data_IF_965278627437
#
_entry.id   IF_965278627437
#
_cell.length_a   1.000
_cell.length_b   1.000
_cell.length_c   1.000
_cell.angle_alpha   90.00
_cell.angle_beta   90.00
_cell.angle_gamma   90.00
#
_symmetry.space_group_name_H-M   'P 1'
#
loop_
_entity.id
_entity.type
_entity.pdbx_description
1 polymer ?
#
# COMPACT_ATOMS: atom_id res chain seq x y z
N UNK A 1 8.08 3.75 -12.32
CA UNK A 1 9.35 3.26 -12.23
C UNK A 1 9.46 2.92 -10.01
N UNK A 2 9.80 4.45 -9.74
CA UNK A 2 10.06 3.94 -8.69
C UNK A 2 9.18 3.61 -7.25
N UNK A 3 8.07 3.61 -7.40
CA UNK A 3 7.03 2.42 -7.16
C UNK A 3 6.91 0.81 -7.04
N UNK A 4 7.39 0.48 -8.42
CA UNK A 4 7.62 -0.64 -8.27
C UNK A 4 8.77 -1.05 -7.72
N UNK A 5 10.10 -0.56 -7.75
CA UNK A 5 11.11 -0.75 -6.81
C UNK A 5 11.07 -0.55 -5.43
N UNK A 6 10.04 -0.13 -5.43
CA UNK A 6 9.73 0.19 -3.90
C UNK A 6 9.14 -1.02 -3.47
N UNK A 7 7.93 -1.11 -3.95
CA UNK A 7 6.81 -2.42 -3.25
C UNK A 7 8.07 -3.86 -3.87
N UNK A 8 8.99 -3.54 -4.47
CA UNK A 8 9.76 -4.74 -5.20
C UNK A 8 10.65 -5.17 -4.40
N UNK A 9 11.50 -3.89 -3.08
CA UNK A 9 12.27 -4.37 -2.48
C UNK A 9 11.57 -4.89 -0.92
N UNK A 10 10.24 -4.29 -0.70
CA UNK A 10 9.49 -4.46 0.43
C UNK A 10 9.33 -6.26 0.37
N UNK A 11 9.13 -6.74 -1.10
CA UNK A 11 8.53 -8.31 -1.06
C UNK A 11 9.75 -9.11 -0.91
N UNK A 12 11.22 -8.28 -1.58
CA UNK A 12 11.84 -9.08 -1.29
C UNK A 12 12.71 -8.99 0.38
N UNK A 13 12.53 -8.20 1.08
CA UNK A 13 12.88 -8.47 2.49
C UNK A 13 11.72 -8.67 3.54
N UNK A 14 11.08 -9.89 2.36
CA UNK A 14 9.97 -10.97 3.11
C UNK A 14 8.82 -10.19 3.89
N UNK A 15 8.54 -8.96 3.72
CA UNK A 15 7.09 -8.00 3.50
C UNK A 15 5.83 -8.13 2.43
N UNK A 16 5.83 -9.06 2.03
CA UNK A 16 4.68 -8.49 0.38
C UNK A 16 3.70 -8.58 1.70
N UNK A 17 2.61 -7.43 1.10
CA UNK A 17 1.53 -7.28 2.03
C UNK A 17 0.46 -8.38 1.50
N UNK A 18 -0.33 -8.82 2.11
CA UNK A 18 -1.51 -9.87 1.97
C UNK A 18 -2.50 -8.70 1.02
N UNK A 19 -2.57 -8.51 0.15
CA UNK A 19 -4.50 -7.92 -0.30
C UNK A 19 -5.11 -8.96 -0.73
N UNK A 20 -5.72 -9.86 -0.98
CA UNK A 20 -6.92 -10.78 -1.40
C UNK A 20 -7.72 -11.57 -0.32
N UNK A 21 -6.64 -11.45 1.03
CA UNK A 21 -7.66 -12.32 2.13
C UNK A 21 -7.68 -11.35 3.45
N UNK A 22 -8.34 -11.01 4.20
CA UNK A 22 -8.31 -9.99 5.47
C UNK A 22 -7.02 -11.12 6.20
N UNK A 23 -6.33 -10.55 6.80
CA UNK A 23 -5.12 -11.13 7.65
C UNK A 23 -5.92 -11.36 8.89
N UNK A 24 -7.03 -10.56 9.34
CA UNK A 24 -7.54 -11.05 10.65
C UNK A 24 -8.34 -12.07 11.02
N UNK A 25 -9.63 -12.19 9.81
CA UNK A 25 -10.22 -13.23 9.55
C UNK A 25 -10.14 -13.64 8.97
N UNK A 26 -9.46 -14.30 7.96
CA UNK A 26 -8.74 -14.92 6.80
C UNK A 26 -10.07 -14.99 5.54
N UNK A 27 -11.06 -14.10 5.73
CA UNK A 27 -12.20 -14.10 4.47
C UNK A 27 -11.36 -13.47 3.00
N UNK A 28 -11.67 -13.73 1.89
CA UNK A 28 -11.43 -13.30 0.89
C UNK A 28 -12.16 -12.02 0.63
N UNK A 29 -11.26 -11.23 0.26
CA UNK A 29 -11.73 -9.42 -0.56
C UNK A 29 -12.80 -9.33 -1.29
N UNK A 30 -13.80 -9.26 -1.81
CA UNK A 30 -14.42 -8.85 -2.87
C UNK A 30 -13.58 -7.97 -3.64
N UNK A 31 -13.89 -8.20 -5.18
CA UNK A 31 -12.74 -7.16 -6.28
C UNK A 31 -13.44 -5.78 -5.90
N UNK A 32 -14.39 -5.31 -5.46
CA UNK A 32 -15.41 -4.02 -5.48
C UNK A 32 -14.79 -3.70 -3.66
N UNK A 33 -14.80 -4.40 -3.04
CA UNK A 33 -14.94 -4.38 -1.63
C UNK A 33 -13.66 -3.05 -1.35
N UNK A 34 -14.07 -1.84 -0.19
CA UNK A 34 -13.10 -0.95 0.39
C UNK A 34 -12.63 -1.80 1.41
N UNK A 35 -10.97 -2.10 1.68
CA UNK A 35 -10.75 -2.03 2.34
C UNK A 35 -9.93 -1.48 3.37
N UNK A 36 -9.56 -1.87 4.61
CA UNK A 36 -8.51 -0.87 4.74
C UNK A 36 -6.87 -1.29 4.79
N UNK A 37 -5.75 -0.89 4.57
CA UNK A 37 -4.54 -1.25 5.08
C UNK A 37 -4.40 -1.06 6.65
N UNK A 38 -3.83 -2.08 7.35
CA UNK A 38 -3.62 -2.31 8.65
C UNK A 38 -2.08 -2.89 8.50
N UNK A 39 -0.71 -1.63 8.87
CA UNK A 39 0.58 -2.18 8.56
C UNK A 39 0.97 -3.41 9.81
N UNK A 40 -0.02 -2.86 10.89
CA UNK A 40 0.74 -4.39 12.00
C UNK A 40 -0.23 -5.55 11.65
N UNK A 41 -1.30 -5.64 10.83
CA UNK A 41 -1.73 -7.14 10.27
C UNK A 41 -0.71 -7.42 8.77
N UNK A 42 -0.31 -6.10 8.28
CA UNK A 42 0.36 -6.78 7.12
C UNK A 42 -0.12 -6.84 6.17
N UNK A 43 -1.17 -6.48 5.50
CA UNK A 43 -2.19 -6.60 4.73
C UNK A 43 -3.65 -5.64 4.53
N UNK A 44 -4.88 -5.88 4.11
CA UNK A 44 -5.71 -5.16 3.54
C UNK A 44 -7.13 -6.14 4.84
N UNK A 45 -7.30 -5.36 5.55
CA UNK A 45 -8.95 -5.67 6.26
C UNK A 45 -9.61 -5.57 5.65
N UNK A 46 -11.00 -6.34 5.33
CA UNK A 46 -12.07 -6.17 4.89
C UNK A 46 -12.91 -5.22 5.60
N UNK A 47 -13.93 -4.91 4.95
CA UNK A 47 -15.10 -4.00 5.73
C UNK A 47 -15.13 -3.95 7.02
N UNK A 48 -15.50 -5.25 7.21
CA UNK A 48 -15.94 -5.80 8.67
C UNK A 48 -14.83 -5.78 9.59
N UNK A 49 -13.72 -5.82 9.46
CA UNK A 49 -12.42 -5.75 10.10
C UNK A 49 -12.20 -4.59 10.17
N UNK A 50 -12.43 -3.48 9.53
CA UNK A 50 -11.59 -2.48 8.81
C UNK A 50 -11.84 -1.35 10.58
N UNK A 51 -12.74 -1.81 11.22
CA UNK A 51 -12.39 -0.84 12.37
C UNK A 51 -10.97 -0.69 13.28
N UNK A 52 -10.54 0.36 13.55
CA UNK A 52 -9.73 0.74 14.61
C UNK A 52 -8.55 0.08 13.81
N UNK A 53 -8.16 -0.08 12.13
CA UNK A 53 -6.64 -0.55 11.50
C UNK A 53 -5.80 0.77 11.73
N UNK A 54 -4.47 0.87 11.81
CA UNK A 54 -3.77 2.10 11.77
C UNK A 54 -3.21 2.80 10.03
N UNK A 55 -3.67 2.15 8.96
CA UNK A 55 -3.47 2.60 8.03
C UNK A 55 -5.00 3.03 6.95
N UNK A 56 -4.66 3.71 5.95
CA UNK A 56 -5.52 4.25 5.23
C UNK A 56 -6.65 3.33 4.93
N UNK A 57 -7.97 3.93 4.23
CA UNK A 57 -8.68 2.79 3.31
C UNK A 57 -8.00 3.09 2.31
N UNK A 58 -8.28 1.63 1.46
CA UNK A 58 -7.70 1.38 0.16
C UNK A 58 -9.07 0.69 -0.80
N UNK A 59 -9.32 1.67 -1.79
CA UNK A 59 -10.58 0.54 -2.90
C UNK A 59 -9.73 0.07 -3.61
N UNK A 60 -10.51 -0.96 -4.64
CA UNK A 60 -10.47 -1.84 -5.68
C UNK A 60 -9.70 -1.61 -6.38
N UNK A 61 -9.39 -0.35 -6.92
CA UNK A 61 -8.91 0.14 -7.91
C UNK A 61 -7.24 0.46 -7.27
N UNK A 62 -6.39 0.60 -6.24
CA UNK A 62 -5.62 1.09 -5.71
C UNK A 62 -5.59 -0.13 -5.25
N UNK A 63 -5.90 -1.06 -4.58
CA UNK A 63 -5.51 -2.17 -4.66
C UNK A 63 -4.94 -3.35 -5.66
N UNK A 64 -5.70 -3.14 -6.87
CA UNK A 64 -5.00 -3.86 -7.92
C UNK A 64 -3.63 -2.88 -8.06
N UNK A 65 -4.06 -1.93 -8.08
CA UNK A 65 -2.54 -1.02 -8.64
C UNK A 65 -1.39 -1.44 -7.58
N UNK A 66 -1.57 -1.20 -6.58
CA UNK A 66 -0.54 -2.26 -5.36
C UNK A 66 -0.07 -3.93 -5.76
N UNK A 67 -1.45 -4.61 -5.78
CA UNK A 67 -1.45 -6.22 -6.61
C UNK A 67 -0.09 -6.17 -7.96
N UNK A 68 -0.67 -5.10 -9.13
CA UNK A 68 0.70 -4.79 -9.94
C UNK A 68 1.94 -4.41 -9.74
N UNK A 69 1.90 -3.54 -8.94
CA UNK A 69 3.52 -3.04 -8.58
C UNK A 69 4.21 -3.94 -7.81
N UNK A 70 4.00 -4.78 -7.30
CA UNK A 70 4.49 -6.04 -6.13
C UNK A 70 4.34 -7.21 -7.49
N UNK A 71 4.00 -7.16 -8.19
CA UNK A 71 4.39 -8.34 -9.54
C UNK A 71 5.19 -7.83 -10.32
N UNK A 72 5.63 -6.54 -10.01
CA UNK A 72 6.84 -5.77 -11.26
C UNK A 72 6.26 -5.09 -12.32
N UNK A 73 5.27 -5.00 -12.26
CA UNK A 73 4.39 -4.18 -13.63
C UNK A 73 3.81 -2.50 -13.28
N UNK A 74 4.05 -1.88 -13.82
CA UNK A 74 3.71 -0.70 -13.60
C UNK A 74 2.17 -0.13 -14.58
N UNK A 75 1.16 -0.22 -14.08
CA UNK A 75 -0.04 0.49 -14.38
C UNK A 75 -0.14 1.78 -15.21
N UNK A 76 -0.89 1.67 -16.61
CA UNK A 76 -1.03 2.60 -17.11
C UNK A 76 -1.87 3.86 -16.64
N UNK A 77 -2.67 3.08 -16.06
CA UNK A 77 -3.48 4.02 -15.18
C UNK A 77 -3.97 4.46 -13.93
N UNK A 78 -1.74 4.34 -13.57
CA UNK A 78 -1.81 4.47 -11.93
C UNK A 78 -2.39 6.01 -11.63
N UNK A 79 -3.33 5.77 -10.76
CA UNK A 79 -4.31 7.22 -10.30
C UNK A 79 -3.37 7.53 -8.79
N UNK A 80 -3.45 8.64 -8.28
CA UNK A 80 -3.15 9.17 -6.82
C UNK A 80 -1.47 8.67 -6.91
N UNK A 81 -0.59 8.97 -7.40
CA UNK A 81 0.83 8.35 -7.03
C UNK A 81 1.52 8.87 -6.31
N UNK A 82 1.03 10.08 -5.22
CA UNK A 82 1.27 10.39 -4.21
C UNK A 82 0.78 9.84 -3.29
N UNK A 83 -0.74 9.20 -3.11
CA UNK A 83 -0.98 8.14 -1.89
C UNK A 83 -0.71 7.02 -2.34
N UNK A 84 -0.12 6.47 -3.08
CA UNK A 84 0.64 5.58 -3.59
C UNK A 84 2.08 5.28 -2.82
N UNK A 85 2.79 6.44 -2.95
CA UNK A 85 3.97 6.44 -2.60
C UNK A 85 3.80 6.37 -0.69
N UNK A 86 3.08 7.36 -0.76
CA UNK A 86 2.66 7.45 1.16
C UNK A 86 2.44 6.12 1.81
N UNK A 87 1.66 5.31 0.73
CA UNK A 87 1.61 4.16 1.50
C UNK A 87 2.52 3.66 1.60
N UNK A 88 3.35 3.24 0.73
CA UNK A 88 4.46 3.13 0.37
C UNK A 88 5.47 2.84 1.56
N UNK A 89 5.89 4.43 1.64
CA UNK A 89 6.43 5.09 3.02
C UNK A 89 6.36 4.96 4.35
N UNK A 90 4.85 4.63 4.42
CA UNK A 90 4.58 4.46 5.76
C UNK A 90 4.44 2.83 5.92
N UNK A 91 4.04 1.83 4.93
CA UNK A 91 4.72 0.70 4.96
C UNK A 91 5.96 0.53 5.47
N UNK A 92 7.28 0.91 4.76
CA UNK A 92 8.49 0.53 5.01
C UNK A 92 8.44 1.16 6.10
N UNK A 93 7.75 2.35 7.28
CA UNK A 93 8.66 3.03 7.94
C UNK A 93 8.33 2.02 9.37
N UNK A 94 7.08 1.45 9.18
CA UNK A 94 6.37 0.58 10.27
C UNK A 94 6.89 -0.63 10.31
N UNK A 95 7.63 -1.48 8.82
CA UNK A 95 8.34 -2.91 8.71
C UNK A 95 9.59 -2.83 9.02
N UNK A 96 10.41 -1.81 8.34
CA UNK A 96 11.87 -2.10 8.16
C UNK A 96 12.38 -0.56 8.80
N UNK A 97 12.28 0.82 8.72
CA UNK A 97 13.14 1.84 9.50
C UNK A 97 12.42 2.11 10.79
N UNK A 98 11.27 1.73 10.93
CA UNK A 98 11.18 1.80 12.68
C UNK A 98 10.14 2.89 13.28
N UNK A 99 10.65 3.99 13.60
CA UNK A 99 9.88 5.10 14.23
C UNK A 99 9.96 6.22 13.21
N UNK A 100 10.53 6.39 12.44
CA UNK A 100 10.98 7.51 11.33
C UNK A 100 11.01 7.08 10.05
N UNK A 101 9.62 8.09 9.67
CA UNK A 101 10.45 7.53 7.80
C UNK A 101 11.61 8.03 7.36
N UNK A 102 11.83 8.01 6.38
CA UNK A 102 13.19 8.38 5.17
C UNK A 102 13.12 9.51 4.99
N UNK A 103 14.01 10.33 5.04
CA UNK A 103 14.47 11.52 4.41
C UNK A 103 14.15 11.79 2.84
N UNK A 104 14.02 10.97 2.19
CA UNK A 104 14.24 10.60 0.79
C UNK A 104 12.29 10.25 0.62
N UNK A 105 11.39 10.20 1.65
CA UNK A 105 10.40 9.81 0.56
C UNK A 105 9.60 11.39 0.55
N UNK A 106 10.04 12.30 1.56
CA UNK A 106 9.49 13.64 1.12
C UNK A 106 9.83 14.51 0.14
N UNK A 107 11.55 14.18 -0.26
CA UNK A 107 12.00 14.61 -1.56
C UNK A 107 11.10 13.74 -3.21
N UNK A 108 10.73 12.64 -2.82
CA UNK A 108 9.89 12.15 -3.88
C UNK A 108 8.83 12.26 -4.19
N UNK A 109 8.11 12.90 -2.65
CA UNK A 109 6.87 12.89 -2.60
C UNK A 109 6.39 14.32 -3.46
N UNK A 110 7.63 15.31 -3.35
CA UNK A 110 7.70 16.58 -4.71
C UNK A 110 7.82 16.75 -5.91
N UNK A 111 8.14 15.65 -6.39
CA UNK A 111 8.62 14.95 -7.53
C UNK A 111 7.31 15.13 -8.44
N UNK A 112 6.38 14.32 -7.71
CA UNK A 112 5.32 13.72 -8.24
C UNK A 112 4.17 14.99 -8.35
N UNK A 113 3.37 14.44 -9.66
CA UNK A 113 2.52 15.46 -9.66
C UNK A 113 0.97 16.01 -8.62
N UNK A 114 0.72 16.84 -7.97
CA UNK A 114 -0.22 16.90 -7.01
C UNK A 114 -1.71 15.83 -7.16
N UNK A 115 -2.32 15.68 -6.62
CA UNK A 115 -3.91 15.28 -6.46
C UNK A 115 -4.44 15.77 -6.88
N UNK A 116 -5.71 15.58 -8.09
CA UNK A 116 -6.81 16.28 -8.21
C UNK A 116 -8.00 16.18 -7.26
N UNK A 117 -8.01 17.16 -6.96
CA UNK A 117 -9.24 17.34 -5.64
C UNK A 117 -10.91 17.01 -6.11
#
# INVERSE_FOLDING_TARGET
MLLREGWGLVAELGYRPELQRCPLCGRELAPDEMGRFDFSQGGVRCADCATGGEGPRIGPGARLQVGALLAGAIPDDLERPRAHLQLLSDFITYHVAGSRPLDTFRILAALLPPEAT
#
